data_IF_596746319699
#
_entry.id   IF_596746319699
#
_cell.length_a   1.000
_cell.length_b   1.000
_cell.length_c   1.000
_cell.angle_alpha   90.00
_cell.angle_beta   90.00
_cell.angle_gamma   90.00
#
_symmetry.space_group_name_H-M   'P 1'
#
loop_
_entity.id
_entity.type
_entity.pdbx_description
1 polymer ?
#
# COMPACT_ATOMS: atom_id res chain seq x y z
N UNK A 1 12.31 27.74 -1.76
CA UNK A 1 11.52 28.17 -1.98
C UNK A 1 10.31 27.18 -1.85
N UNK A 2 8.92 27.73 -0.84
CA UNK A 2 8.33 26.68 0.08
C UNK A 2 7.11 26.88 -1.25
N UNK A 3 6.74 25.53 -2.09
CA UNK A 3 6.12 25.16 -2.84
C UNK A 3 4.83 25.11 -2.03
N UNK A 4 3.91 25.68 -1.93
CA UNK A 4 2.27 25.61 -1.39
C UNK A 4 1.99 24.37 -2.63
N UNK A 5 1.93 23.18 -1.58
CA UNK A 5 1.32 22.08 -2.17
C UNK A 5 -0.45 22.05 -2.47
N UNK A 6 -0.68 22.34 -3.58
CA UNK A 6 -1.85 22.76 -3.90
C UNK A 6 -2.92 21.75 -3.49
N UNK A 7 -4.02 22.21 -2.49
CA UNK A 7 -5.18 20.88 -1.37
C UNK A 7 -6.23 20.69 -2.58
N UNK A 8 -5.41 19.88 -4.17
CA UNK A 8 -6.95 19.84 -5.16
C UNK A 8 -6.17 18.19 -6.06
N UNK A 9 -5.22 17.76 -5.08
CA UNK A 9 -5.28 16.09 -5.64
C UNK A 9 -5.87 15.24 -4.38
N UNK A 10 -6.48 15.88 -3.55
CA UNK A 10 -7.11 14.55 -2.38
C UNK A 10 -7.79 13.70 -3.01
N UNK A 11 -7.48 12.63 -3.29
CA UNK A 11 -7.90 11.03 -3.82
C UNK A 11 -9.18 11.17 -2.92
N UNK A 12 -10.49 11.07 -3.93
CA UNK A 12 -11.85 10.53 -3.18
C UNK A 12 -11.93 9.20 -2.57
N UNK A 13 -11.25 9.35 -1.23
CA UNK A 13 -11.70 8.17 -0.44
C UNK A 13 -13.26 7.66 -0.20
N UNK A 14 -14.18 8.19 -0.66
CA UNK A 14 -15.33 8.31 -0.44
C UNK A 14 -15.64 7.05 -1.91
N UNK A 15 -14.68 6.42 -2.52
CA UNK A 15 -15.04 5.70 -3.40
C UNK A 15 -14.59 4.33 -3.27
N UNK A 16 -14.15 4.47 -2.12
CA UNK A 16 -14.58 2.27 -1.85
C UNK A 16 -14.15 1.85 -0.21
N UNK A 17 -14.94 1.16 0.04
CA UNK A 17 -15.36 0.42 1.07
C UNK A 17 -14.07 0.02 2.20
N UNK A 18 -12.88 0.24 1.74
CA UNK A 18 -11.55 0.11 2.63
C UNK A 18 -11.37 1.16 3.57
N UNK A 19 -10.70 0.76 4.90
CA UNK A 19 -9.85 1.96 5.31
C UNK A 19 -8.80 2.06 4.76
N UNK A 20 -8.49 3.73 5.42
CA UNK A 20 -7.29 4.34 4.56
C UNK A 20 -6.03 4.18 5.94
N UNK A 21 -4.79 3.89 5.12
CA UNK A 21 -3.40 3.69 6.20
C UNK A 21 -2.98 5.63 6.04
N UNK A 22 -3.09 6.26 7.19
CA UNK A 22 -2.99 7.79 6.86
C UNK A 22 -0.70 7.41 6.38
N UNK A 23 -0.51 8.80 5.76
CA UNK A 23 1.11 8.98 5.43
C UNK A 23 2.30 8.11 6.43
N UNK A 24 1.20 9.35 7.61
CA UNK A 24 2.39 9.20 8.59
C UNK A 24 2.36 7.61 9.57
N UNK A 25 1.25 6.92 9.45
CA UNK A 25 0.94 5.38 10.09
C UNK A 25 1.58 4.46 9.34
N UNK A 26 1.28 4.97 8.04
CA UNK A 26 2.40 3.97 6.87
C UNK A 26 3.76 3.85 6.56
N UNK A 27 4.46 5.14 7.02
CA UNK A 27 5.78 5.76 7.57
C UNK A 27 6.06 4.71 8.75
N UNK A 28 5.71 4.81 9.99
CA UNK A 28 5.90 3.99 11.43
C UNK A 28 5.95 2.89 10.67
N UNK A 29 5.25 2.24 9.93
CA UNK A 29 5.00 0.71 9.96
C UNK A 29 6.16 -0.07 9.09
N UNK A 30 7.23 1.23 8.55
CA UNK A 30 8.29 0.76 7.60
C UNK A 30 9.58 -0.01 8.37
N UNK A 31 9.95 0.44 9.67
CA UNK A 31 10.88 -0.21 10.33
C UNK A 31 10.69 -1.77 10.18
N UNK A 32 9.29 -2.43 10.70
CA UNK A 32 8.71 -3.45 10.92
C UNK A 32 8.73 -3.99 9.62
N UNK A 33 8.52 -3.42 8.63
CA UNK A 33 8.40 -4.43 7.56
C UNK A 33 9.97 -4.26 6.53
N UNK A 34 10.41 -3.25 6.69
CA UNK A 34 12.23 -3.48 6.29
C UNK A 34 12.92 -4.94 7.03
N UNK A 35 13.12 -5.19 8.43
CA UNK A 35 13.60 -5.62 9.40
C UNK A 35 15.18 -4.85 9.73
N UNK A 36 15.18 -5.13 11.00
CA UNK A 36 16.22 -5.31 11.69
C UNK A 36 17.93 -4.92 10.92
N UNK A 37 17.87 -5.63 9.94
CA UNK A 37 19.12 -6.13 9.03
C UNK A 37 19.07 -4.99 7.98
N UNK A 38 19.06 -3.78 7.82
CA UNK A 38 19.57 -2.50 7.00
C UNK A 38 21.01 -2.28 7.14
N UNK A 39 21.84 -3.09 8.18
CA UNK A 39 22.91 -2.86 8.12
C UNK A 39 23.83 -2.89 7.13
N UNK A 40 23.56 -2.64 5.46
CA UNK A 40 25.05 -2.91 4.61
C UNK A 40 25.61 -1.27 4.24
N UNK A 41 26.91 -1.03 5.05
CA UNK A 41 28.21 0.49 5.27
C UNK A 41 28.32 0.47 3.79
N UNK A 42 27.50 0.63 2.49
CA UNK A 42 28.18 0.91 1.22
C UNK A 42 27.03 1.29 0.22
N UNK A 43 25.80 1.60 0.99
CA UNK A 43 25.25 2.84 0.08
C UNK A 43 25.76 4.37 -0.43
N UNK A 44 26.38 4.58 -1.57
CA UNK A 44 27.16 6.11 -1.52
C UNK A 44 25.44 7.14 -1.30
N UNK A 45 24.20 6.32 -1.14
CA UNK A 45 23.11 7.05 -0.88
C UNK A 45 23.18 7.69 0.27
N UNK A 46 23.12 9.51 1.00
CA UNK A 46 23.02 9.79 2.57
C UNK A 46 21.42 9.24 2.80
N UNK A 47 20.60 8.67 2.53
CA UNK A 47 19.46 8.20 3.14
C UNK A 47 19.38 6.68 3.61
N UNK A 48 20.82 6.25 3.78
CA UNK A 48 21.08 4.93 3.64
C UNK A 48 20.39 3.35 3.02
N UNK A 49 20.19 2.17 3.27
CA UNK A 49 19.57 1.12 2.86
C UNK A 49 18.16 1.41 2.73
N UNK A 50 17.92 1.15 1.31
CA UNK A 50 16.51 1.13 0.95
C UNK A 50 15.82 -0.04 0.75
N UNK A 51 14.44 -0.09 0.95
CA UNK A 51 14.29 -1.40 0.65
C UNK A 51 13.27 -1.33 -1.24
N UNK A 52 13.41 -1.96 -2.35
CA UNK A 52 12.74 -1.98 -3.78
C UNK A 52 11.45 -2.19 -3.38
N UNK A 53 10.26 -1.95 -3.87
CA UNK A 53 8.92 -2.03 -3.70
C UNK A 53 8.30 -2.04 -5.27
N UNK A 54 7.66 -3.08 -5.48
CA UNK A 54 7.45 -3.38 -6.50
C UNK A 54 5.67 -2.32 -6.81
N UNK A 55 5.50 -1.94 -7.77
CA UNK A 55 4.20 -0.85 -7.99
C UNK A 55 3.45 -1.78 -8.86
N UNK A 56 3.70 -3.10 -9.09
CA UNK A 56 2.41 -4.15 -9.91
C UNK A 56 2.25 -4.74 -8.85
N UNK A 57 1.37 -5.46 -9.25
CA UNK A 57 0.25 -6.26 -8.33
C UNK A 57 0.49 -7.74 -8.69
N UNK A 58 0.76 -8.17 -7.69
CA UNK A 58 1.66 -9.34 -7.33
C UNK A 58 0.83 -10.80 -8.08
N UNK A 59 -0.52 -10.60 -8.26
CA UNK A 59 -2.21 -11.33 -8.91
C UNK A 59 -2.10 -11.18 -10.31
N UNK A 60 -2.36 -9.55 -10.65
CA UNK A 60 -2.66 -9.31 -12.24
C UNK A 60 -1.28 -8.95 -12.93
N UNK A 61 -0.19 -8.80 -12.04
CA UNK A 61 0.76 -8.01 -13.22
C UNK A 61 0.61 -6.49 -13.58
N UNK A 62 -0.90 -6.16 -13.36
CA UNK A 62 -0.87 -4.80 -14.01
C UNK A 62 -0.56 -3.40 -12.77
N UNK A 63 -0.38 -2.26 -13.39
CA UNK A 63 0.16 -1.31 -12.30
C UNK A 63 -1.08 -1.15 -11.42
N UNK A 64 -0.60 -1.27 -9.75
CA UNK A 64 -1.41 -1.48 -8.93
C UNK A 64 -2.39 0.41 -9.59
N UNK A 65 -3.23 0.45 -8.37
CA UNK A 65 -4.45 1.85 -8.63
C UNK A 65 -4.74 1.73 -7.28
N UNK A 66 -4.93 0.71 -6.53
CA UNK A 66 -5.58 0.53 -5.24
C UNK A 66 -4.49 0.14 -4.11
N UNK A 67 -3.26 0.75 -3.95
CA UNK A 67 -2.45 0.24 -3.06
C UNK A 67 -2.66 -0.45 -1.55
N UNK A 68 -3.16 -1.45 -1.23
CA UNK A 68 -3.37 -2.09 -0.23
C UNK A 68 -2.83 -3.10 -0.19
N UNK A 69 -3.35 -3.47 1.63
CA UNK A 69 -3.51 -4.80 2.38
C UNK A 69 -3.88 -4.81 3.51
N UNK A 70 -4.08 -6.26 4.15
CA UNK A 70 -5.04 -6.45 5.30
C UNK A 70 -4.22 -5.86 6.50
N UNK A 71 -4.93 -4.87 7.24
CA UNK A 71 -4.43 -4.14 8.77
C UNK A 71 -3.26 -5.10 9.38
N UNK A 72 -3.44 -6.23 9.05
CA UNK A 72 -2.46 -7.47 10.20
C UNK A 72 -1.29 -8.17 9.16
N UNK A 73 -1.45 -7.76 8.00
CA UNK A 73 0.12 -7.76 7.29
C UNK A 73 1.27 -7.20 8.04
N UNK A 74 2.04 -8.15 7.75
CA UNK A 74 3.90 -7.90 8.19
C UNK A 74 4.73 -7.70 6.86
N UNK A 75 3.77 -7.58 5.58
CA UNK A 75 4.87 -7.35 4.69
C UNK A 75 4.50 -6.11 3.68
N UNK A 76 5.53 -5.53 2.80
CA UNK A 76 5.38 -4.24 2.53
C UNK A 76 4.55 -4.33 1.40
N UNK A 77 4.66 -5.70 0.45
CA UNK A 77 4.13 -5.64 -0.47
C UNK A 77 2.57 -5.36 -1.04
N UNK A 78 2.23 -4.78 -1.97
CA UNK A 78 0.66 -3.78 -2.46
C UNK A 78 -0.17 -4.76 -3.13
N UNK A 79 -0.98 -4.79 -3.29
CA UNK A 79 -2.22 -5.63 -4.18
C UNK A 79 -2.44 -4.07 -4.53
N UNK A 80 -3.84 -4.69 -5.70
CA UNK A 80 -4.67 -3.98 -6.22
C UNK A 80 -5.81 -4.71 -5.23
N UNK A 81 -6.41 -3.31 -4.23
CA UNK A 81 -7.47 -4.14 -3.23
C UNK A 81 -8.43 -4.13 -4.12
N UNK A 82 -9.13 -3.04 -4.72
CA UNK A 82 -10.11 -2.84 -6.05
C UNK A 82 -10.38 -4.05 -6.66
N UNK A 83 -9.24 -4.26 -7.63
CA UNK A 83 -9.09 -5.73 -8.79
C UNK A 83 -9.42 -7.25 -7.80
N UNK A 84 -8.70 -7.09 -6.70
CA UNK A 84 -8.29 -8.80 -5.88
C UNK A 84 -9.90 -8.66 -5.31
N UNK A 85 -10.38 -7.68 -4.62
CA UNK A 85 -11.86 -8.07 -4.08
C UNK A 85 -12.85 -7.99 -4.53
N UNK A 86 -12.74 -6.99 -5.75
CA UNK A 86 -14.15 -6.89 -6.51
C UNK A 86 -14.53 -8.22 -6.93
N UNK A 87 -14.32 -9.51 -7.27
CA UNK A 87 -14.31 -10.24 -7.52
C UNK A 87 -15.05 -11.36 -6.45
N UNK A 88 -14.81 -11.07 -4.75
CA UNK A 88 -15.72 -11.03 -3.42
C UNK A 88 -16.95 -9.95 -3.23
N UNK A 89 -16.87 -8.94 -3.60
CA UNK A 89 -17.60 -7.53 -3.49
C UNK A 89 -18.84 -8.00 -4.53
N UNK A 90 -19.11 -8.56 -5.54
CA UNK A 90 -20.54 -8.65 -6.15
C UNK A 90 -21.59 -9.78 -5.10
N UNK A 91 -21.07 -10.17 -3.99
CA UNK A 91 -21.87 -9.59 -2.80
C UNK A 91 -21.71 -9.40 -1.61
N UNK A 92 -21.19 -8.56 -1.85
CA UNK A 92 -21.18 -7.50 -0.56
C UNK A 92 -22.68 -7.34 -0.32
N UNK A 93 -23.39 -7.61 1.05
CA UNK A 93 -24.25 -6.79 2.05
C UNK A 93 -23.69 -5.39 2.26
N UNK A 94 -24.12 -4.25 1.23
CA UNK A 94 -23.31 -3.09 1.75
C UNK A 94 -23.76 -2.50 3.08
N UNK A 95 -25.49 -3.32 4.08
CA UNK A 95 -25.62 -2.75 5.16
C UNK A 95 -24.66 -3.39 6.08
N UNK A 96 -24.05 -4.09 6.01
CA UNK A 96 -22.34 -5.24 6.75
C UNK A 96 -21.51 -5.00 6.54
N UNK A 97 -21.17 -4.55 5.24
CA UNK A 97 -19.50 -4.42 4.99
C UNK A 97 -18.92 -6.01 4.89
N UNK A 98 -19.79 -7.13 5.03
CA UNK A 98 -18.81 -8.39 5.22
C UNK A 98 -19.03 -8.68 3.62
N UNK A 99 -17.22 -9.42 3.57
CA UNK A 99 -16.63 -10.24 2.47
C UNK A 99 -17.70 -11.63 1.83
N UNK A 100 -18.28 -11.81 1.09
CA UNK A 100 -18.99 -13.02 0.75
C UNK A 100 -17.97 -13.73 -0.96
N UNK A 101 -16.86 -14.49 -0.85
CA UNK A 101 -16.14 -15.31 0.32
C UNK A 101 -15.09 -14.02 1.47
N UNK A 102 -14.73 -14.71 2.25
CA UNK A 102 -13.22 -14.26 2.66
C UNK A 102 -12.17 -13.81 2.09
N UNK A 103 -12.00 -12.61 2.25
CA UNK A 103 -10.24 -12.19 1.20
C UNK A 103 -9.26 -12.92 2.11
N UNK A 104 -7.92 -13.22 1.16
CA UNK A 104 -7.07 -13.93 1.50
C UNK A 104 -6.19 -13.48 0.78
N UNK A 105 -5.38 -12.80 1.33
CA UNK A 105 -3.82 -12.56 1.08
C UNK A 105 -3.37 -12.70 0.41
N UNK A 106 -2.83 -12.45 -0.85
CA UNK A 106 -2.09 -13.62 -1.79
C UNK A 106 -0.57 -13.67 -1.85
N UNK A 107 0.26 -12.88 -0.71
CA UNK A 107 1.87 -12.72 0.09
C UNK A 107 1.55 -13.36 1.56
N UNK A 108 1.22 -13.05 2.33
CA UNK A 108 1.22 -13.51 3.53
C UNK A 108 -0.32 -14.56 3.95
N UNK A 109 -1.48 -15.27 3.02
CA UNK A 109 -2.14 -16.01 3.37
C UNK A 109 -3.32 -15.80 4.34
N UNK A 110 -2.89 -14.42 4.93
CA UNK A 110 -3.77 -14.33 6.30
C UNK A 110 -5.27 -13.93 5.59
N UNK A 111 -6.38 -14.15 6.43
CA UNK A 111 -7.83 -14.20 6.31
C UNK A 111 -8.69 -13.22 6.67
N UNK A 112 -8.91 -12.47 6.26
CA UNK A 112 -9.85 -11.44 6.30
C UNK A 112 -11.45 -11.50 5.78
N UNK A 113 -12.03 -11.20 6.88
CA UNK A 113 -13.53 -11.59 6.52
C UNK A 113 -14.48 -10.27 6.68
N UNK A 114 -13.39 -9.10 6.45
CA UNK A 114 -14.76 -7.98 6.19
C UNK A 114 -13.76 -6.67 5.17
N UNK A 115 -14.25 -5.60 4.60
CA UNK A 115 -13.67 -4.65 3.93
C UNK A 115 -12.83 -3.54 4.71
N UNK A 116 -13.41 -3.18 6.06
CA UNK A 116 -12.58 -2.62 7.48
C UNK A 116 -11.67 -3.19 8.01
N UNK A 117 -11.16 -4.64 7.43
CA UNK A 117 -10.17 -4.91 8.28
C UNK A 117 -8.66 -4.89 6.75
N UNK A 118 -9.15 -4.26 5.73
CA UNK A 118 -8.72 -3.72 4.92
C UNK A 118 -8.37 -2.65 4.43
N UNK A 119 -6.47 -2.33 4.19
CA UNK A 119 -6.58 -0.59 4.39
C UNK A 119 -5.79 -0.48 2.92
N UNK A 120 -6.08 0.68 2.51
CA UNK A 120 -5.51 1.42 1.52
C UNK A 120 -4.40 2.89 1.84
N UNK A 121 -2.79 1.99 1.29
CA UNK A 121 -1.97 2.81 1.95
C UNK A 121 -2.02 4.09 1.06
N UNK A 122 -2.02 5.21 1.62
CA UNK A 122 -1.91 6.41 0.94
C UNK A 122 -0.65 6.82 0.81
N UNK A 123 0.21 6.91 1.52
CA UNK A 123 1.67 7.26 1.58
C UNK A 123 1.75 6.12 -0.42
N UNK A 124 1.59 5.23 -0.35
CA UNK A 124 1.85 4.37 -1.93
C UNK A 124 0.82 5.26 -2.57
N UNK A 125 -0.40 5.42 -2.80
CA UNK A 125 -1.17 5.96 -3.75
C UNK A 125 -0.51 6.92 -3.97
N UNK A 126 0.20 7.80 -3.24
CA UNK A 126 0.64 9.24 -3.92
C UNK A 126 2.13 8.93 -4.43
N UNK A 127 3.03 7.93 -4.05
CA UNK A 127 4.21 7.34 -4.58
C UNK A 127 3.65 7.05 -6.32
N UNK A 128 2.70 6.21 -6.60
CA UNK A 128 2.21 5.62 -7.80
C UNK A 128 1.26 6.70 -8.60
N UNK A 129 1.10 7.47 -8.34
CA UNK A 129 0.49 8.69 -8.60
C UNK A 129 1.47 9.57 -9.02
N UNK A 130 2.76 9.85 -8.77
CA UNK A 130 4.07 10.76 -8.95
C UNK A 130 4.90 10.23 -9.84
N UNK A 131 5.02 8.36 -9.98
CA UNK A 131 6.00 7.96 -11.11
C UNK A 131 4.87 7.19 -12.03
N UNK A 132 5.66 6.91 -13.29
CA UNK A 132 5.67 5.96 -13.92
C UNK A 132 6.02 4.51 -13.89
N UNK A 133 7.56 4.19 -13.50
CA UNK A 133 8.68 3.41 -13.11
C UNK A 133 7.08 2.05 -12.35
N UNK A 134 8.04 1.25 -12.70
CA UNK A 134 7.20 -0.15 -11.86
C UNK A 134 8.04 -0.23 -11.05
N UNK A 135 9.08 -0.23 -10.32
CA UNK A 135 9.37 -0.31 -8.94
C UNK A 135 9.88 1.28 -8.19
N UNK A 136 9.93 1.15 -7.11
CA UNK A 136 10.46 2.23 -6.22
C UNK A 136 11.77 1.85 -5.12
N UNK A 137 12.43 2.82 -4.83
CA UNK A 137 13.58 2.22 -3.47
C UNK A 137 12.80 3.13 -2.56
N UNK A 138 12.60 2.55 -1.49
CA UNK A 138 11.87 3.17 0.06
C UNK A 138 12.85 3.13 0.98
N UNK A 139 12.88 4.30 1.63
CA UNK A 139 13.50 4.59 2.95
C UNK A 139 13.20 4.59 4.27
N UNK A 140 13.53 4.77 5.31
CA UNK A 140 13.31 4.21 6.34
C UNK A 140 12.53 5.77 6.89
N UNK A 141 13.22 6.90 6.31
CA UNK A 141 12.33 8.46 6.71
C UNK A 141 11.41 8.35 6.01
N UNK A 142 10.63 8.06 5.05
CA UNK A 142 9.55 7.86 4.84
C UNK A 142 9.81 8.17 3.12
N UNK A 143 10.81 8.95 2.53
CA UNK A 143 11.29 8.90 1.27
C UNK A 143 11.48 8.01 0.52
N UNK A 144 11.51 8.40 -1.16
CA UNK A 144 11.68 7.68 -1.97
C UNK A 144 12.63 7.62 -3.44
N UNK A 145 12.62 6.68 -4.09
CA UNK A 145 13.88 7.09 -5.45
C UNK A 145 12.82 6.02 -6.23
N UNK A 146 12.91 6.31 -7.67
CA UNK A 146 13.19 5.81 -8.87
C UNK A 146 13.70 5.06 -9.19
#
# INVERSE_FOLDING_TARGET
MAGTASDSDKIDYDDHPFTVLSVEDSILRLPFYMGEEIADESTDDPRGSGVELSLMDVTTGDRVTYPGRGNRCEHLEIVDLMNSVRPAQTLVDAETLELSPPWKCPRCEQVYNCCSDLEVDEWLQRIIQQTTDTSVRLYLDGSWAD
#
